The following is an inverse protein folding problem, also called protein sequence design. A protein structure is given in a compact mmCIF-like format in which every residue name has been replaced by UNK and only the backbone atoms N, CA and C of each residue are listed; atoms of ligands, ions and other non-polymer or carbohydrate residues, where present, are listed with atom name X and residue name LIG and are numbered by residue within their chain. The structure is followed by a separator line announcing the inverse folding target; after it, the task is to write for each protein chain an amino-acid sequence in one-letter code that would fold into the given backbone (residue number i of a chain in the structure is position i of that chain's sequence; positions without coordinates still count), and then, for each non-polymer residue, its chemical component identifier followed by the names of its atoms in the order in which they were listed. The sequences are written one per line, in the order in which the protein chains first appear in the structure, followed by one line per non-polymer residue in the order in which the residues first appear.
data_IF_455332316502
#
_entry.id   IF_455332316502
#
_cell.length_a   1.000
_cell.length_b   1.000
_cell.length_c   1.000
_cell.angle_alpha   90.00
_cell.angle_beta   90.00
_cell.angle_gamma   90.00
#
_symmetry.space_group_name_H-M   'P 1'
#
loop_
_entity.id
_entity.type
_entity.pdbx_description
1 polymer ?
#
# COMPACT_ATOMS: atom_id res chain seq x y z
N UNK A 1 12.80 2.32 -11.83
CA UNK A 1 12.37 1.08 -12.02
C UNK A 1 10.98 1.14 -11.44
N UNK A 2 9.78 0.71 -12.34
CA UNK A 2 8.49 0.32 -11.71
C UNK A 2 8.37 -0.91 -11.38
N UNK A 3 7.32 -0.71 -10.40
CA UNK A 3 7.13 -1.59 -9.21
C UNK A 3 6.49 -2.35 -9.71
N UNK A 4 6.76 -3.94 -9.70
CA UNK A 4 6.01 -5.02 -10.13
C UNK A 4 4.66 -5.24 -10.48
N UNK A 5 4.05 -4.78 -9.15
CA UNK A 5 2.57 -5.01 -8.66
C UNK A 5 1.92 -3.15 -9.06
N UNK A 6 2.08 -2.62 -10.18
CA UNK A 6 2.12 -1.25 -10.48
C UNK A 6 1.04 -1.32 -11.27
N UNK A 7 -0.28 -1.16 -11.63
CA UNK A 7 -1.09 -0.83 -12.56
C UNK A 7 -0.78 -0.19 -13.54
N UNK A 8 -0.38 -0.19 -14.94
CA UNK A 8 -0.25 1.10 -15.65
C UNK A 8 -1.42 0.89 -16.38
N UNK A 9 -1.82 2.79 -16.34
CA UNK A 9 -2.62 3.00 -17.45
C UNK A 9 -2.01 3.86 -18.51
N UNK A 10 -0.84 4.33 -18.44
CA UNK A 10 -0.05 4.91 -19.50
C UNK A 10 1.44 5.20 -19.22
N UNK A 11 2.62 5.01 -20.69
CA UNK A 11 3.47 4.71 -20.26
C UNK A 11 4.33 5.47 -21.52
N UNK A 12 5.09 6.69 -21.39
CA UNK A 12 5.64 7.69 -22.26
C UNK A 12 7.37 7.64 -21.75
N UNK A 13 7.92 7.26 -23.25
CA UNK A 13 9.74 6.82 -22.87
C UNK A 13 10.11 8.22 -23.72
N UNK A 14 11.03 8.68 -22.92
CA UNK A 14 11.48 9.50 -23.66
C UNK A 14 13.27 9.45 -23.48
N UNK A 15 14.12 9.51 -24.91
CA UNK A 15 15.55 8.93 -25.18
C UNK A 15 16.36 10.11 -25.74
N UNK A 16 17.42 10.44 -25.19
CA UNK A 16 18.45 11.40 -25.41
C UNK A 16 18.41 12.76 -25.27
N UNK A 17 17.43 12.88 -23.83
CA UNK A 17 17.29 13.93 -23.05
C UNK A 17 18.84 14.22 -22.26
N UNK A 18 19.97 15.19 -22.77
CA UNK A 18 21.03 15.74 -22.08
C UNK A 18 21.71 13.90 -21.85
N UNK A 19 22.07 13.09 -23.02
CA UNK A 19 22.95 11.23 -22.55
C UNK A 19 21.40 10.82 -21.61
N UNK A 20 20.70 11.24 -20.74
CA UNK A 20 19.54 10.63 -20.24
C UNK A 20 18.37 9.84 -21.06
N UNK A 21 18.12 9.34 -20.63
CA UNK A 21 16.11 7.91 -21.09
C UNK A 21 15.69 7.63 -19.54
N UNK A 22 14.36 8.02 -19.82
CA UNK A 22 13.47 7.87 -18.88
C UNK A 22 12.25 7.64 -19.10
N UNK A 23 11.13 7.15 -18.17
CA UNK A 23 9.93 6.89 -18.99
C UNK A 23 9.34 7.21 -17.69
N UNK A 24 8.09 7.54 -18.04
CA UNK A 24 7.01 8.34 -17.25
C UNK A 24 6.31 7.64 -17.17
N UNK A 25 5.08 7.43 -15.99
CA UNK A 25 4.42 6.42 -15.86
C UNK A 25 3.06 6.76 -15.15
N UNK A 26 2.31 6.59 -15.90
CA UNK A 26 0.91 6.51 -14.95
C UNK A 26 -0.32 5.57 -14.30
N UNK A 27 0.15 5.13 -13.60
CA UNK A 27 -0.48 4.26 -12.76
C UNK A 27 -1.45 4.65 -11.61
N UNK A 28 -2.61 3.36 -11.41
CA UNK A 28 -3.82 3.28 -10.52
C UNK A 28 -2.82 3.55 -9.32
N UNK A 29 -3.03 4.10 -8.27
CA UNK A 29 -3.09 4.07 -6.74
C UNK A 29 -3.55 2.54 -6.71
N UNK A 30 -2.67 1.45 -5.95
CA UNK A 30 -2.47 0.80 -5.48
C UNK A 30 -2.17 0.43 -4.09
N UNK A 31 -2.90 -0.41 -3.04
CA UNK A 31 -2.19 -0.65 -1.67
C UNK A 31 -1.25 -1.36 -1.52
N UNK A 32 0.09 -1.51 -0.97
CA UNK A 32 0.97 -2.37 -0.82
C UNK A 32 1.21 -2.35 0.66
N UNK A 33 0.72 -3.43 0.95
CA UNK A 33 1.10 -4.34 1.96
C UNK A 33 2.02 -4.28 2.75
N UNK A 34 2.97 -4.62 3.90
CA UNK A 34 4.03 -5.10 4.41
C UNK A 34 3.76 -6.08 5.26
N UNK A 35 4.07 -7.33 4.62
CA UNK A 35 2.99 -8.57 4.65
C UNK A 35 4.02 -8.97 5.87
N UNK A 36 5.31 -8.65 6.39
CA UNK A 36 5.41 -9.13 7.59
C UNK A 36 5.26 -8.45 9.05
N UNK A 37 5.13 -7.05 8.54
CA UNK A 37 4.68 -5.96 9.84
C UNK A 37 2.76 -6.72 9.88
N UNK A 38 1.60 -7.01 9.17
CA UNK A 38 0.51 -7.26 8.91
C UNK A 38 0.80 -8.81 10.27
N UNK A 39 1.50 -9.52 9.40
CA UNK A 39 1.60 -10.82 9.95
C UNK A 39 1.82 -10.99 11.78
N UNK A 40 2.52 -9.89 12.03
CA UNK A 40 3.15 -9.36 13.70
C UNK A 40 1.47 -8.86 14.07
N UNK A 41 0.98 -8.36 13.26
CA UNK A 41 -0.20 -7.59 14.22
C UNK A 41 -1.19 -8.66 14.57
N UNK A 42 -1.59 -9.80 14.46
CA UNK A 42 -2.30 -11.30 14.27
C UNK A 42 -1.61 -12.63 14.93
N UNK A 43 -0.06 -12.35 15.38
CA UNK A 43 0.51 -13.28 16.29
C UNK A 43 1.37 -14.75 15.21
N UNK A 44 1.54 -14.09 13.86
CA UNK A 44 1.79 -15.33 13.09
C UNK A 44 0.65 -15.78 12.58
N UNK A 45 -0.66 -15.77 12.85
CA UNK A 45 -1.83 -15.84 11.92
C UNK A 45 -1.95 -15.27 10.39
N UNK A 46 -1.79 -16.41 9.48
CA UNK A 46 -1.58 -15.83 8.39
C UNK A 46 -3.20 -15.83 7.96
N UNK A 47 -3.73 -16.69 7.93
CA UNK A 47 -5.32 -16.55 7.71
C UNK A 47 -6.05 -14.99 8.51
N UNK A 48 -5.35 -14.63 9.61
CA UNK A 48 -6.30 -13.03 10.04
C UNK A 48 -5.30 -12.26 9.10
N UNK A 49 -3.89 -12.29 8.61
CA UNK A 49 -3.40 -11.54 7.69
C UNK A 49 -3.84 -11.22 6.42
N UNK A 50 -4.02 -11.99 5.89
CA UNK A 50 -4.72 -12.51 4.72
C UNK A 50 -6.12 -11.86 4.35
N UNK A 51 -6.80 -12.11 5.57
CA UNK A 51 -8.42 -11.60 6.00
C UNK A 51 -8.36 -9.77 6.13
N UNK A 52 -7.50 -9.59 6.45
CA UNK A 52 -7.46 -8.09 6.81
C UNK A 52 -6.96 -7.32 5.26
N UNK A 53 -5.96 -8.21 4.75
CA UNK A 53 -5.33 -7.95 3.46
C UNK A 53 -6.67 -7.25 2.15
N UNK A 54 -7.41 -8.60 2.13
CA UNK A 54 -8.53 -8.84 1.10
C UNK A 54 -9.46 -7.63 2.09
N UNK A 55 -9.94 -7.74 3.35
CA UNK A 55 -10.68 -6.29 3.65
C UNK A 55 -10.08 -5.05 3.27
N UNK A 56 -9.19 -4.97 3.73
CA UNK A 56 -8.70 -3.00 2.84
C UNK A 56 -8.90 -3.60 1.73
N UNK A 57 -7.98 -4.57 0.69
CA UNK A 57 -8.47 -4.15 -0.96
C UNK A 57 -10.12 -4.41 -1.65
N UNK A 58 -10.96 -4.49 -0.56
CA UNK A 58 -12.21 -4.51 -1.36
C UNK A 58 -13.10 -3.08 -0.76
N UNK A 59 -12.10 -2.00 -0.11
CA UNK A 59 -12.42 -1.02 0.44
C UNK A 59 -11.94 0.19 -0.73
N UNK A 60 -13.08 1.21 -0.98
CA UNK A 60 -12.75 2.42 -1.84
C UNK A 60 -11.44 2.59 -1.25
N UNK A 61 -10.49 3.34 -2.43
CA UNK A 61 -9.06 3.89 -2.26
C UNK A 61 -9.59 5.53 -1.54
N UNK A 62 -10.34 6.20 -1.97
CA UNK A 62 -10.50 7.31 -1.26
C UNK A 62 -11.15 7.37 -0.02
N UNK A 63 -12.39 6.26 0.36
CA UNK A 63 -12.83 6.40 1.67
C UNK A 63 -11.64 5.60 2.80
N UNK A 64 -10.64 5.22 2.23
CA UNK A 64 -9.62 4.61 2.83
C UNK A 64 -8.28 5.90 2.92
N UNK A 65 -8.09 6.65 2.19
CA UNK A 65 -7.33 7.39 2.37
C UNK A 65 -7.73 8.69 3.42
N UNK A 66 -9.16 8.90 3.03
CA UNK A 66 -9.60 9.96 4.03
C UNK A 66 -9.84 9.21 5.79
N UNK A 67 -9.85 7.87 6.43
CA UNK A 67 -10.05 7.61 7.92
C UNK A 67 -8.85 7.84 7.71
N UNK A 68 -7.88 7.31 7.12
CA UNK A 68 -6.30 7.10 7.57
C UNK A 68 -5.66 8.92 8.39
N UNK A 69 -6.27 9.87 7.49
CA UNK A 69 -6.46 11.37 7.49
C UNK A 69 -6.78 11.54 8.78
N UNK A 70 -8.47 10.94 8.65
CA UNK A 70 -8.64 11.37 10.51
C UNK A 70 -8.21 10.46 11.78
N UNK A 71 -7.45 10.08 11.52
CA UNK A 71 -7.00 9.01 12.33
C UNK A 71 -5.69 9.14 12.51
N UNK A 72 -5.15 10.51 12.10
CA UNK A 72 -4.04 10.75 11.82
C UNK A 72 -2.66 9.40 11.62
N UNK A 73 -3.06 8.87 10.42
CA UNK A 73 -2.22 7.80 9.98
C UNK A 73 -2.10 6.73 10.37
N UNK A 74 -3.54 6.43 11.39
CA UNK A 74 -3.72 5.15 11.97
C UNK A 74 -4.99 4.73 11.69
N UNK A 75 -5.63 3.79 11.66
CA UNK A 75 -6.88 2.75 11.35
C UNK A 75 -7.15 1.72 12.47
N UNK A 76 -8.31 2.07 13.39
CA UNK A 76 -8.60 0.55 13.88
C UNK A 76 -9.61 -0.70 13.09
N UNK A 77 -9.14 -1.44 13.18
CA UNK A 77 -9.93 -2.30 12.04
C UNK A 77 -11.01 -3.61 13.07
N UNK A 78 -11.91 -3.41 13.11
CA UNK A 78 -12.52 -4.34 14.26
C UNK A 78 -13.62 -4.90 13.80
N UNK A 79 -13.96 -5.14 12.53
CA UNK A 79 -15.16 -5.21 11.95
C UNK A 79 -15.10 -6.66 11.14
N UNK A 80 -14.14 -7.51 10.80
CA UNK A 80 -13.98 -8.19 10.50
C UNK A 80 -14.53 -9.40 11.48
N UNK A 81 -15.40 -10.33 11.58
CA UNK A 81 -16.06 -11.30 11.95
C UNK A 81 -14.78 -12.63 12.21
N UNK A 82 -14.88 -12.84 13.64
CA UNK A 82 -13.97 -13.73 13.93
C UNK A 82 -12.52 -13.83 14.16
N UNK A 83 -11.96 -12.27 13.96
CA UNK A 83 -10.82 -11.93 13.63
C UNK A 83 -10.50 -10.60 15.00
N UNK A 84 -9.34 -10.86 15.49
CA UNK A 84 -8.83 -9.64 16.64
C UNK A 84 -9.03 -8.48 15.71
N UNK A 85 -9.65 -7.59 16.52
CA UNK A 85 -9.31 -5.87 16.29
C UNK A 85 -7.81 -5.54 16.75
N UNK A 86 -7.51 -5.13 15.15
CA UNK A 86 -6.01 -4.40 15.14
C UNK A 86 -5.78 -2.97 14.65
N UNK A 87 -4.86 -2.71 15.02
CA UNK A 87 -4.65 -1.44 14.24
C UNK A 87 -3.39 -0.95 13.55
N UNK A 88 -4.02 -0.82 11.97
CA UNK A 88 -3.08 -0.72 10.93
C UNK A 88 -2.94 0.55 10.52
N UNK A 89 -1.09 1.25 10.70
CA UNK A 89 -0.56 2.03 10.56
C UNK A 89 -0.11 2.41 8.91
N UNK A 90 -0.75 3.49 8.06
CA UNK A 90 0.20 4.14 7.20
C UNK A 90 1.86 3.88 7.00
N UNK A 91 2.46 3.12 6.12
CA UNK A 91 3.69 3.71 6.02
C UNK A 91 4.38 2.47 6.82
N UNK A 92 3.74 1.63 7.49
CA UNK A 92 3.88 0.75 8.50
C UNK A 92 3.89 -1.02 7.98
N UNK A 93 2.08 -0.73 7.58
CA UNK A 93 1.52 -2.02 7.74
C UNK A 93 1.11 -2.08 6.30
N UNK A 94 0.37 -0.90 5.64
CA UNK A 94 -0.11 -0.55 4.52
C UNK A 94 0.43 0.78 3.71
N UNK A 95 0.54 0.66 2.71
CA UNK A 95 0.72 1.91 1.76
C UNK A 95 -0.29 2.29 0.39
N UNK A 96 -0.89 3.28 0.37
CA UNK A 96 -1.93 4.01 -0.30
C UNK A 96 -1.32 3.75 -1.73
N UNK A 97 -0.15 4.35 -1.89
CA UNK A 97 0.49 3.83 -3.25
C UNK A 97 1.69 3.45 -3.68
N UNK A 98 1.96 2.62 -4.53
CA UNK A 98 3.18 1.98 -4.62
C UNK A 98 4.80 3.07 -4.58
N UNK A 99 4.06 4.27 -4.80
CA UNK A 99 5.37 5.38 -5.01
C UNK A 99 5.60 5.60 -2.97
N UNK A 100 4.36 5.90 -2.57
CA UNK A 100 4.86 5.57 -0.92
C UNK A 100 6.08 5.18 -0.61
N UNK A 101 5.54 3.10 -0.95
CA UNK A 101 6.41 2.25 -0.50
C UNK A 101 8.01 2.39 -1.08
N UNK A 102 8.31 2.93 -2.37
CA UNK A 102 9.45 3.02 -2.34
C UNK A 102 9.81 4.21 -2.32
N UNK A 103 9.30 5.40 -1.89
CA UNK A 103 9.95 6.41 -1.57
C UNK A 103 10.75 6.44 0.26
N UNK A 104 9.78 5.26 0.69
CA UNK A 104 10.09 4.69 2.22
C UNK A 104 11.45 3.85 2.06
N UNK A 105 11.64 3.16 1.22
CA UNK A 105 12.34 1.26 0.99
C UNK A 105 13.92 2.45 0.11
N UNK A 106 13.56 3.04 -0.19
CA UNK A 106 14.81 3.99 -1.22
C UNK A 106 15.88 4.82 0.08
N UNK A 107 15.59 5.30 0.99
CA UNK A 107 15.97 5.98 1.90
C UNK A 107 17.34 5.66 2.64
N UNK A 108 17.74 4.64 2.27
CA UNK A 108 18.79 3.91 2.73
C UNK A 108 20.13 3.44 1.46
#
# INVERSE_FOLDING_TARGET
MMPQNSVVLGEESFHGIYDFSFAIYLARPALVFESAAILTLYEGNKQFARGLEIYMLSRDHSNLKLEFQKGNGKMTVDCIENQPSVDVVLGQHVFLAVGDYFSRTKTH
#
